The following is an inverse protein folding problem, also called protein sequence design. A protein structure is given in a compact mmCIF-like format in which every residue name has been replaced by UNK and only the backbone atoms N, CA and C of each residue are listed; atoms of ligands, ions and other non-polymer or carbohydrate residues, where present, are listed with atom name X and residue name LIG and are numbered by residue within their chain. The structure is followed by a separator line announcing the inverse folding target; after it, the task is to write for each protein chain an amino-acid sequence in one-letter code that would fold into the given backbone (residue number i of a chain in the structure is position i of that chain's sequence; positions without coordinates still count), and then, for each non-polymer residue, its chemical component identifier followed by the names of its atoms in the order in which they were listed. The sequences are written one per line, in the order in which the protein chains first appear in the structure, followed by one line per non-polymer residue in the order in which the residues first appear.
data_IF_590244698908
#
_entry.id   IF_590244698908
#
_cell.length_a   1.000
_cell.length_b   1.000
_cell.length_c   1.000
_cell.angle_alpha   90.00
_cell.angle_beta   90.00
_cell.angle_gamma   90.00
#
_symmetry.space_group_name_H-M   'P 1'
#
loop_
_entity.id
_entity.type
_entity.pdbx_description
1 polymer ?
#
# COMPACT_ATOMS: atom_id res chain seq x y z
N UNK A 1 -6.58 -4.50 8.52
CA UNK A 1 -7.41 -5.60 8.42
C UNK A 1 -8.54 -5.85 9.26
N UNK A 2 -9.49 -5.97 8.82
CA UNK A 2 -10.41 -5.74 9.89
C UNK A 2 -10.92 -7.04 10.53
N UNK A 3 -10.42 -7.51 11.22
CA UNK A 3 -10.60 -8.84 12.12
C UNK A 3 -12.07 -9.26 12.97
N UNK A 4 -12.65 -8.05 13.11
CA UNK A 4 -14.26 -7.79 13.53
C UNK A 4 -15.20 -8.57 12.93
N UNK A 5 -14.62 -8.63 11.55
CA UNK A 5 -15.80 -9.73 10.46
C UNK A 5 -14.85 -10.90 9.67
N UNK A 6 -15.83 -11.59 9.34
CA UNK A 6 -15.48 -12.70 8.51
C UNK A 6 -14.84 -13.85 9.57
N UNK A 7 -14.12 -14.85 8.65
CA UNK A 7 -13.58 -16.34 9.94
C UNK A 7 -12.50 -15.81 10.91
N UNK A 8 -12.27 -15.00 11.48
CA UNK A 8 -11.33 -14.73 12.68
C UNK A 8 -12.55 -14.04 13.46
N UNK A 9 -13.70 -13.63 12.80
CA UNK A 9 -14.74 -13.27 14.32
C UNK A 9 -15.60 -14.33 14.52
N UNK A 10 -15.72 -15.58 13.84
CA UNK A 10 -16.36 -16.30 14.59
C UNK A 10 -15.54 -17.86 14.89
N UNK A 11 -14.27 -17.68 14.73
CA UNK A 11 -13.40 -18.89 15.08
C UNK A 11 -12.22 -18.19 16.14
N UNK A 12 -12.38 -16.93 16.09
CA UNK A 12 -11.21 -16.51 16.74
C UNK A 12 -9.69 -15.84 16.13
N UNK A 13 -8.96 -15.11 16.50
CA UNK A 13 -7.91 -14.62 16.42
C UNK A 13 -6.90 -15.60 15.82
N UNK A 14 -6.51 -16.05 14.50
CA UNK A 14 -5.43 -17.20 14.16
C UNK A 14 -6.34 -18.77 13.95
N UNK A 15 -7.53 -18.62 13.83
CA UNK A 15 -8.73 -19.92 14.39
C UNK A 15 -8.79 -20.13 15.66
N UNK A 16 -8.84 -19.16 16.53
CA UNK A 16 -8.77 -19.60 17.92
C UNK A 16 -7.53 -19.81 18.47
N UNK A 17 -5.72 -19.96 18.07
CA UNK A 17 -4.69 -19.92 18.53
C UNK A 17 -4.48 -19.22 19.23
N UNK A 18 -4.73 -18.07 19.50
CA UNK A 18 -4.38 -17.08 20.56
C UNK A 18 -5.67 -17.15 21.80
N UNK A 19 -5.33 -17.25 22.89
CA UNK A 19 -5.92 -17.20 23.88
C UNK A 19 -6.88 -15.99 23.53
N UNK A 20 -8.09 -16.27 24.74
CA UNK A 20 -9.13 -14.89 24.99
C UNK A 20 -8.59 -14.16 25.56
N UNK A 21 -8.29 -14.15 26.97
CA UNK A 21 -8.10 -13.12 27.34
C UNK A 21 -7.14 -12.27 26.17
N UNK A 22 -5.94 -12.98 26.38
CA UNK A 22 -4.96 -12.00 25.34
C UNK A 22 -5.70 -11.57 23.70
N UNK A 23 -6.46 -12.29 23.38
CA UNK A 23 -7.67 -11.37 22.40
C UNK A 23 -8.49 -10.40 22.91
N UNK A 24 -9.10 -10.90 23.86
CA UNK A 24 -9.40 -9.29 24.80
C UNK A 24 -9.03 -8.17 24.93
N UNK A 25 -7.47 -8.10 25.37
CA UNK A 25 -6.63 -7.49 25.83
C UNK A 25 -5.89 -6.42 24.35
N UNK A 26 -5.62 -7.39 23.49
CA UNK A 26 -5.65 -6.66 21.97
C UNK A 26 -6.79 -5.70 21.16
N UNK A 27 -8.15 -6.51 21.72
CA UNK A 27 -9.59 -5.67 21.00
C UNK A 27 -9.35 -4.10 21.74
N UNK A 28 -9.47 -4.29 23.16
CA UNK A 28 -9.08 -3.28 23.75
C UNK A 28 -8.20 -2.13 23.90
N UNK A 29 -7.07 -2.41 23.14
CA UNK A 29 -5.49 -2.09 22.70
C UNK A 29 -6.36 -1.22 21.89
N UNK A 30 -7.13 -1.69 20.58
CA UNK A 30 -7.51 -1.44 19.04
C UNK A 30 -8.50 -0.60 19.32
N UNK A 31 -9.23 -0.52 20.20
CA UNK A 31 -10.29 0.12 20.60
C UNK A 31 -9.81 1.83 21.00
N UNK A 32 -8.68 1.66 22.11
CA UNK A 32 -8.40 2.74 22.71
C UNK A 32 -7.50 3.66 21.28
N UNK A 33 -6.53 2.62 20.68
CA UNK A 33 -6.27 3.59 19.23
C UNK A 33 -7.34 4.61 18.45
N UNK A 34 -8.58 3.68 18.17
CA UNK A 34 -9.59 4.17 17.54
C UNK A 34 -10.25 5.44 17.93
N UNK A 35 -10.18 5.48 19.31
CA UNK A 35 -10.40 6.67 20.62
C UNK A 35 -9.59 7.33 20.50
N UNK A 36 -8.69 7.44 19.58
CA UNK A 36 -7.10 8.00 19.92
C UNK A 36 -6.27 8.34 20.72
N UNK A 37 -6.35 7.20 21.63
CA UNK A 37 -5.63 7.10 23.24
C UNK A 37 -4.94 6.12 23.05
N UNK A 38 -3.87 6.09 21.97
CA UNK A 38 -2.70 4.83 21.67
C UNK A 38 -1.80 4.81 22.89
N UNK A 39 -1.67 5.84 23.66
CA UNK A 39 -0.46 5.98 25.10
C UNK A 39 -1.35 4.75 26.14
N UNK A 40 -2.82 4.92 26.10
CA UNK A 40 -3.63 3.54 26.86
C UNK A 40 -3.92 2.69 26.50
N UNK A 41 -3.30 2.16 25.57
CA UNK A 41 -3.63 1.12 24.43
C UNK A 41 -2.21 0.26 24.96
N UNK A 42 -1.27 0.57 25.43
CA UNK A 42 0.20 0.58 25.55
C UNK A 42 0.13 -1.04 26.82
N UNK A 43 -0.61 -0.34 28.01
CA UNK A 43 -0.21 -1.61 29.41
C UNK A 43 -1.34 -3.28 28.67
N UNK A 44 -2.85 -2.36 27.81
CA UNK A 44 -3.40 -3.53 27.12
C UNK A 44 -2.48 -4.79 25.55
N UNK A 45 -1.50 -4.01 25.75
CA UNK A 45 -0.61 -4.53 24.42
C UNK A 45 0.17 -5.35 25.01
N UNK A 46 0.78 -5.28 26.06
CA UNK A 46 1.81 -5.72 27.04
C UNK A 46 1.10 -6.86 27.73
N UNK A 47 -0.03 -6.69 28.01
CA UNK A 47 -0.81 -7.66 29.10
C UNK A 47 -0.66 -8.65 27.92
N UNK A 48 -1.36 -8.56 26.91
CA UNK A 48 -1.73 -9.47 25.57
C UNK A 48 -0.66 -10.50 25.78
N UNK A 49 0.74 -9.19 25.45
CA UNK A 49 1.63 -10.31 25.00
C UNK A 49 2.43 -11.09 25.74
N UNK A 50 2.35 -11.13 27.43
CA UNK A 50 2.60 -11.17 27.86
C UNK A 50 2.21 -12.93 28.34
N UNK A 51 0.61 -12.32 28.34
CA UNK A 51 -0.25 -13.69 27.97
C UNK A 51 -0.49 -14.66 27.08
N UNK A 52 -0.05 -14.24 25.95
CA UNK A 52 0.38 -15.12 25.03
C UNK A 52 1.31 -14.39 23.79
N UNK A 53 2.24 -14.76 24.22
CA UNK A 53 3.42 -14.67 23.16
C UNK A 53 3.33 -14.87 21.51
N UNK A 54 2.60 -15.57 21.22
CA UNK A 54 1.82 -16.30 19.80
C UNK A 54 1.18 -15.11 19.57
N UNK A 55 0.40 -14.18 20.23
CA UNK A 55 -0.36 -12.89 19.90
C UNK A 55 0.51 -12.00 18.77
N UNK A 56 0.45 -12.39 17.74
CA UNK A 56 1.46 -11.45 16.73
C UNK A 56 0.52 -10.38 15.83
N UNK A 57 -0.34 -9.96 16.23
CA UNK A 57 -0.84 -9.01 16.36
C UNK A 57 -0.81 -7.77 16.82
N UNK A 58 -1.04 -8.51 18.69
CA UNK A 58 -0.69 -7.74 19.62
C UNK A 58 0.92 -6.61 19.71
N UNK A 59 1.82 -8.11 19.03
CA UNK A 59 3.21 -7.36 18.66
C UNK A 59 3.44 -6.17 17.44
N UNK A 60 2.44 -6.74 16.33
CA UNK A 60 2.41 -5.72 15.20
C UNK A 60 2.24 -4.06 15.75
N UNK A 61 1.05 -4.46 16.53
CA UNK A 61 0.23 -3.41 17.10
C UNK A 61 1.14 -2.48 18.15
N UNK A 62 1.81 -3.04 18.81
CA UNK A 62 3.24 -2.23 19.63
C UNK A 62 4.18 -1.73 18.78
N UNK A 63 4.70 -2.66 17.98
CA UNK A 63 5.92 -2.24 16.97
C UNK A 63 5.56 -0.92 16.38
N UNK A 64 4.40 -0.48 15.64
CA UNK A 64 3.45 0.82 15.35
C UNK A 64 3.88 1.78 16.21
N UNK A 65 3.20 1.60 17.71
CA UNK A 65 3.51 2.76 18.68
C UNK A 65 4.52 3.00 18.82
N UNK A 66 5.80 2.07 18.53
CA UNK A 66 7.02 2.37 19.32
C UNK A 66 7.93 3.13 17.92
N UNK A 67 7.33 2.94 16.88
CA UNK A 67 7.86 3.56 15.52
C UNK A 67 7.23 5.42 15.63
N UNK A 68 6.02 5.57 15.91
CA UNK A 68 5.21 6.69 16.09
C UNK A 68 5.89 7.58 17.26
N UNK A 69 6.74 6.58 18.05
CA UNK A 69 7.46 7.75 18.98
C UNK A 69 8.61 7.79 18.78
N UNK A 70 9.35 7.66 18.02
CA UNK A 70 10.66 8.17 17.52
C UNK A 70 11.58 6.64 17.57
N UNK A 71 11.07 5.59 17.75
CA UNK A 71 11.75 4.23 18.10
C UNK A 71 12.12 3.03 16.98
N UNK A 72 12.33 3.57 15.48
CA UNK A 72 11.94 2.54 14.47
C UNK A 72 12.71 1.44 14.45
N UNK A 73 13.91 1.43 15.00
CA UNK A 73 15.19 0.35 15.06
C UNK A 73 14.20 -1.06 16.33
N UNK A 74 14.15 -0.38 17.47
CA UNK A 74 12.52 -1.60 18.53
C UNK A 74 11.55 -1.67 17.78
N UNK A 75 10.47 -1.00 16.60
CA UNK A 75 9.97 -1.67 16.31
C UNK A 75 9.84 -2.90 15.29
N UNK A 76 11.58 -2.41 14.31
CA UNK A 76 11.84 -3.65 13.65
C UNK A 76 12.24 -5.14 14.37
N UNK A 77 12.54 -4.47 15.59
CA UNK A 77 13.14 -5.81 16.03
C UNK A 77 12.54 -6.17 16.75
N UNK A 78 10.74 -5.66 17.04
CA UNK A 78 9.94 -6.58 17.93
C UNK A 78 9.36 -7.25 16.84
N UNK A 79 9.23 -6.62 15.27
CA UNK A 79 8.34 -7.42 13.92
C UNK A 79 9.37 -8.73 13.70
N UNK A 80 10.76 -8.52 13.49
CA UNK A 80 11.42 -9.48 12.95
C UNK A 80 11.34 -10.74 14.07
N UNK A 81 11.37 -10.23 15.51
CA UNK A 81 10.68 -11.47 16.57
C UNK A 81 9.36 -11.93 16.24
N UNK A 82 8.88 -11.21 16.13
CA UNK A 82 7.57 -11.97 16.20
C UNK A 82 7.13 -12.44 14.69
N UNK A 83 8.05 -12.44 13.58
CA UNK A 83 8.19 -13.49 12.75
C UNK A 83 8.37 -14.53 12.98
N UNK A 84 9.88 -14.86 13.53
CA UNK A 84 10.65 -15.60 14.12
C UNK A 84 9.96 -16.69 15.33
N UNK A 85 9.13 -16.04 16.05
CA UNK A 85 7.74 -16.69 16.94
C UNK A 85 6.45 -17.09 16.12
N UNK A 86 6.25 -16.21 15.09
CA UNK A 86 5.28 -17.00 14.23
C UNK A 86 5.68 -18.22 13.66
N UNK A 87 6.62 -17.89 12.75
CA UNK A 87 7.76 -19.33 12.19
C UNK A 87 7.41 -20.65 12.99
N UNK A 88 7.96 -20.29 14.18
CA UNK A 88 8.47 -21.47 15.03
C UNK A 88 7.15 -22.28 15.65
N UNK A 89 5.96 -21.53 15.62
CA UNK A 89 4.66 -21.70 16.29
C UNK A 89 3.69 -22.28 15.20
N UNK A 90 3.79 -21.89 13.91
CA UNK A 90 3.25 -22.33 12.52
C UNK A 90 3.94 -23.64 12.47
N UNK A 91 5.39 -24.37 12.90
CA UNK A 91 5.99 -25.11 12.81
C UNK A 91 5.36 -25.99 13.43
N UNK A 92 5.20 -25.92 14.76
CA UNK A 92 4.86 -26.72 15.37
C UNK A 92 3.28 -27.24 15.77
N UNK A 93 2.62 -25.78 15.30
CA UNK A 93 0.76 -26.74 15.00
C UNK A 93 0.34 -26.73 14.08
N UNK A 94 1.33 -27.14 12.86
CA UNK A 94 0.79 -27.01 11.57
C UNK A 94 1.75 -28.26 10.69
N UNK A 95 2.96 -28.65 11.23
CA UNK A 95 4.17 -29.43 11.25
C UNK A 95 5.15 -28.52 10.54
N UNK A 96 6.32 -29.29 10.40
CA UNK A 96 7.45 -29.08 10.26
C UNK A 96 7.62 -28.23 8.66
N UNK A 97 6.79 -29.14 7.69
CA UNK A 97 6.58 -29.19 6.28
C UNK A 97 6.13 -28.03 6.09
N UNK A 98 5.61 -27.03 6.88
CA UNK A 98 4.00 -26.02 6.68
C UNK A 98 4.90 -24.88 5.65
N UNK A 99 6.22 -24.20 5.68
CA UNK A 99 6.56 -23.99 4.73
C UNK A 99 7.30 -24.08 3.44
N UNK A 100 6.93 -25.77 3.51
CA UNK A 100 7.82 -26.00 2.11
C UNK A 100 7.00 -25.97 0.78
N UNK A 101 7.91 -26.24 -0.41
CA UNK A 101 6.65 -26.04 -1.73
C UNK A 101 6.17 -27.18 -1.76
N UNK A 102 6.84 -28.26 -1.43
CA UNK A 102 6.21 -29.93 -1.66
C UNK A 102 4.97 -30.11 -0.04
N UNK A 103 4.86 -29.13 0.45
CA UNK A 103 4.03 -29.40 1.88
C UNK A 103 2.41 -28.53 1.49
N UNK A 104 1.49 -29.30 2.79
CA UNK A 104 0.26 -29.06 2.03
C UNK A 104 -0.58 -27.44 2.51
N UNK A 105 0.49 -26.41 3.05
CA UNK A 105 0.14 -25.12 3.18
C UNK A 105 0.35 -24.15 2.25
N UNK A 106 1.46 -24.47 2.19
CA UNK A 106 2.22 -23.12 0.95
C UNK A 106 1.40 -22.82 -0.63
N UNK A 107 0.95 -21.96 -0.85
CA UNK A 107 0.08 -22.06 -1.53
C UNK A 107 -1.65 -21.51 -1.22
N UNK A 108 -1.63 -21.48 0.04
CA UNK A 108 -2.99 -21.74 0.89
C UNK A 108 -2.87 -21.52 1.89
N UNK A 109 -1.95 -20.84 2.54
CA UNK A 109 -2.06 -19.81 3.66
C UNK A 109 -3.45 -19.13 4.06
N UNK A 110 -3.52 -18.41 2.99
CA UNK A 110 -4.90 -17.46 3.24
C UNK A 110 -6.20 -18.16 3.80
N UNK A 111 -6.50 -19.41 3.59
CA UNK A 111 -7.47 -20.46 3.86
C UNK A 111 -6.94 -21.17 5.29
N UNK A 112 -5.92 -21.14 5.52
CA UNK A 112 -5.17 -21.42 7.26
C UNK A 112 -5.21 -20.84 7.78
N UNK A 113 -6.24 -20.35 8.94
CA UNK A 113 -6.83 -18.92 9.74
C UNK A 113 -5.52 -19.21 10.63
N UNK A 114 -4.52 -19.88 10.86
CA UNK A 114 -3.70 -20.13 11.96
C UNK A 114 -2.68 -19.40 11.58
N UNK A 115 -1.98 -19.12 10.05
CA UNK A 115 -1.55 -18.41 9.42
C UNK A 115 -1.26 -16.94 8.94
N UNK A 116 -2.55 -16.44 9.08
CA UNK A 116 -3.29 -15.11 8.83
C UNK A 116 -2.51 -13.96 9.88
N UNK A 117 -1.88 -14.49 10.85
CA UNK A 117 -1.53 -13.66 11.95
C UNK A 117 -0.19 -13.42 11.44
N UNK A 118 0.98 -14.65 11.11
CA UNK A 118 2.28 -14.63 10.85
C UNK A 118 2.17 -13.70 8.81
N UNK A 119 0.90 -13.81 8.59
CA UNK A 119 0.94 -13.08 6.93
C UNK A 119 0.86 -11.78 7.30
N UNK A 120 0.24 -11.18 8.30
CA UNK A 120 0.21 -9.97 8.89
C UNK A 120 1.49 -9.14 9.27
N UNK A 121 2.46 -10.45 10.40
CA UNK A 121 4.00 -9.59 10.57
C UNK A 121 4.69 -9.48 8.81
N UNK A 122 4.57 -10.22 8.30
CA UNK A 122 5.40 -9.91 7.33
C UNK A 122 4.93 -8.63 5.97
N UNK A 123 3.48 -8.37 6.15
CA UNK A 123 3.29 -7.57 5.41
C UNK A 123 3.71 -6.29 6.34
N UNK A 124 3.63 -6.11 7.66
CA UNK A 124 4.21 -5.07 8.56
C UNK A 124 5.87 -4.62 8.40
N UNK A 125 6.26 -6.27 8.29
CA UNK A 125 7.67 -5.89 7.84
C UNK A 125 7.81 -5.32 6.54
N UNK A 126 7.56 -5.50 5.33
CA UNK A 126 7.26 -4.92 4.28
C UNK A 126 7.39 -3.76 3.99
N UNK A 127 6.53 -2.91 4.98
CA UNK A 127 6.33 -1.18 4.92
C UNK A 127 7.40 -0.92 6.26
N UNK A 128 7.48 -1.47 6.65
CA UNK A 128 8.89 -0.62 7.68
C UNK A 128 10.09 -0.82 7.48
N UNK A 129 10.43 -1.67 6.58
CA UNK A 129 11.59 -2.18 5.58
C UNK A 129 11.09 -0.94 4.71
N UNK A 130 10.76 -0.96 3.84
CA UNK A 130 10.26 -0.04 2.62
C UNK A 130 11.07 1.91 3.26
N UNK A 131 10.37 2.46 4.58
CA UNK A 131 10.28 3.57 4.81
C UNK A 131 11.75 3.26 5.60
N UNK A 132 12.27 2.43 5.84
CA UNK A 132 13.65 2.40 6.57
C UNK A 132 14.58 2.59 5.61
N UNK A 133 13.86 2.39 3.96
CA UNK A 133 14.91 2.26 2.59
C UNK A 133 15.88 0.72 2.60
N UNK A 134 15.30 0.17 3.24
CA UNK A 134 15.67 -1.54 2.80
C UNK A 134 14.60 -2.45 1.39
N UNK A 135 15.17 -1.85 0.95
CA UNK A 135 13.72 -1.96 -0.42
C UNK A 135 14.10 -3.47 -0.80
N UNK A 136 15.38 -4.53 -0.75
CA UNK A 136 15.88 -5.55 -1.05
C UNK A 136 15.36 -6.19 0.13
N UNK A 137 15.29 -6.22 1.42
CA UNK A 137 14.65 -7.05 2.20
C UNK A 137 12.80 -7.00 2.32
N UNK A 138 12.54 -5.83 1.62
CA UNK A 138 11.17 -5.50 1.33
C UNK A 138 10.57 -6.17 0.62
N UNK A 139 11.21 -6.17 -0.76
CA UNK A 139 10.93 -6.77 -1.96
C UNK A 139 10.86 -8.64 -1.38
N UNK A 140 11.79 -9.31 -0.87
CA UNK A 140 12.43 -10.56 -0.57
C UNK A 140 11.10 -11.30 0.08
N UNK A 141 10.39 -10.59 1.15
CA UNK A 141 9.23 -10.18 2.10
C UNK A 141 7.56 -10.36 1.13
N UNK A 142 7.86 -10.03 0.31
CA UNK A 142 6.77 -9.27 -1.01
C UNK A 142 6.74 -10.33 -1.86
N UNK A 143 7.60 -11.11 -2.08
CA UNK A 143 7.77 -12.42 -2.99
C UNK A 143 7.59 -13.79 -2.03
N UNK A 144 7.76 -14.15 -1.12
CA UNK A 144 7.54 -14.72 0.33
C UNK A 144 6.21 -15.16 0.32
N UNK A 145 5.43 -13.56 0.59
CA UNK A 145 4.19 -13.59 0.52
C UNK A 145 3.31 -13.77 -0.27
N UNK A 146 3.59 -13.95 -1.87
CA UNK A 146 3.04 -14.16 -2.98
C UNK A 146 3.34 -15.77 -3.00
N UNK A 147 4.28 -16.15 -2.67
CA UNK A 147 4.52 -17.61 -2.96
C UNK A 147 3.58 -18.31 -1.58
N UNK A 148 3.46 -17.72 -0.66
CA UNK A 148 2.79 -18.51 0.60
C UNK A 148 0.98 -17.92 0.39
N UNK A 149 1.08 -16.98 0.24
CA UNK A 149 -0.74 -16.75 -0.84
C UNK A 149 -0.99 -16.22 -2.24
N UNK A 150 -0.74 -17.22 -3.26
CA UNK A 150 -0.51 -16.58 -4.75
C UNK A 150 -1.79 -15.81 -4.75
N UNK A 151 -2.98 -16.48 -4.32
CA UNK A 151 -4.22 -15.20 -4.55
C UNK A 151 -4.10 -14.17 -4.49
N UNK A 152 -2.60 -13.34 -3.73
CA UNK A 152 -2.43 -12.13 -3.34
C UNK A 152 -3.69 -11.44 -2.23
N UNK A 153 -4.26 -12.09 -1.10
CA UNK A 153 -5.41 -11.78 0.12
C UNK A 153 -4.87 -10.80 0.31
N UNK A 154 -3.49 -10.62 0.46
CA UNK A 154 -2.75 -9.38 1.06
C UNK A 154 -2.68 -7.73 0.35
N UNK A 155 -3.13 -8.06 -0.70
CA UNK A 155 -2.76 -6.68 -2.06
C UNK A 155 -1.23 -6.56 -2.25
N UNK A 156 -0.22 -7.69 -2.31
CA UNK A 156 1.04 -7.69 -2.53
C UNK A 156 1.53 -6.91 -3.62
N UNK A 157 0.42 -7.81 -4.81
CA UNK A 157 0.93 -7.59 -6.09
C UNK A 157 1.03 -5.75 -6.56
N UNK A 158 -0.20 -5.20 -5.95
CA UNK A 158 -0.05 -4.07 -6.21
C UNK A 158 0.92 -2.77 -5.67
N UNK A 159 1.98 -3.58 -5.54
CA UNK A 159 3.50 -2.60 -4.76
C UNK A 159 4.28 -3.57 -5.29
N UNK A 160 4.17 -4.96 -5.43
CA UNK A 160 5.37 -5.58 -5.67
C UNK A 160 6.38 -5.42 -7.70
N UNK A 161 5.70 -4.75 -8.10
CA UNK A 161 6.28 -4.42 -9.16
C UNK A 161 6.73 -2.77 -8.72
N UNK A 162 6.09 -1.75 -8.12
CA UNK A 162 7.01 -0.96 -7.53
C UNK A 162 8.40 -0.92 -6.57
N UNK A 163 8.35 -2.15 -6.59
CA UNK A 163 9.68 -2.64 -5.45
C UNK A 163 10.82 -3.29 -6.11
N UNK A 164 10.73 -3.62 -7.69
CA UNK A 164 11.00 -4.40 -8.31
C UNK A 164 11.85 -3.42 -8.97
N UNK A 165 11.15 -2.54 -9.35
CA UNK A 165 11.62 -1.32 -10.58
C UNK A 165 12.65 -0.43 -9.66
N UNK A 166 12.52 -0.20 -8.57
CA UNK A 166 13.39 0.30 -7.11
C UNK A 166 14.68 0.15 -7.32
N UNK A 167 14.73 -1.42 -7.15
CA UNK A 167 15.67 -2.46 -7.20
C UNK A 167 16.53 -2.58 -8.26
N UNK A 168 15.69 -2.07 -8.99
CA UNK A 168 16.24 -1.98 -10.76
C UNK A 168 16.09 -3.50 -11.67
N UNK A 169 15.32 -4.35 -10.72
CA UNK A 169 14.66 -5.82 -11.50
C UNK A 169 13.52 -5.32 -12.42
N UNK A 170 13.99 -4.78 -13.30
CA UNK A 170 12.73 -4.06 -14.70
C UNK A 170 12.42 -4.83 -15.04
N UNK A 171 13.34 -5.92 -15.46
CA UNK A 171 12.75 -7.49 -16.37
C UNK A 171 11.96 -8.40 -15.68
N UNK A 172 11.80 -8.14 -13.98
CA UNK A 172 11.51 -9.20 -13.24
C UNK A 172 9.96 -8.14 -12.83
N UNK A 173 9.87 -7.08 -12.69
CA UNK A 173 8.43 -5.98 -12.55
C UNK A 173 8.09 -6.20 -14.11
N UNK A 174 8.25 -6.18 -15.37
CA UNK A 174 7.42 -6.25 -16.48
C UNK A 174 7.04 -7.61 -16.54
N UNK A 175 7.74 -8.71 -16.25
CA UNK A 175 7.28 -9.86 -16.53
C UNK A 175 6.24 -10.32 -14.87
N UNK A 176 6.35 -9.91 -14.16
CA UNK A 176 5.35 -9.95 -13.44
C UNK A 176 3.88 -9.60 -13.76
N UNK A 177 3.67 -8.08 -14.24
CA UNK A 177 3.08 -7.49 -14.50
C UNK A 177 2.39 -8.25 -15.62
N UNK A 178 2.82 -8.76 -16.82
CA UNK A 178 2.77 -8.98 -17.98
C UNK A 178 1.23 -10.31 -17.43
N UNK A 179 2.66 -11.40 -16.45
CA UNK A 179 1.84 -12.70 -15.90
C UNK A 179 0.55 -11.93 -15.25
N UNK A 180 0.08 -10.67 -14.78
CA UNK A 180 -0.83 -10.60 -13.92
C UNK A 180 -1.85 -10.08 -15.33
N UNK A 181 -1.52 -9.84 -16.37
CA UNK A 181 -2.25 -9.06 -17.56
C UNK A 181 -2.71 -10.19 -18.06
N UNK A 182 -2.14 -11.67 -18.43
CA UNK A 182 -2.70 -12.22 -18.94
C UNK A 182 -3.49 -13.53 -17.97
N UNK A 183 -3.18 -13.21 -16.51
CA UNK A 183 -3.78 -14.32 -15.90
C UNK A 183 -4.88 -13.60 -14.83
N UNK A 184 -5.97 -13.76 -14.40
CA UNK A 184 -6.42 -13.68 -13.30
C UNK A 184 -5.60 -13.98 -11.40
N UNK A 185 -4.86 -15.31 -12.21
CA UNK A 185 -4.13 -15.65 -10.39
C UNK A 185 -3.04 -16.50 -11.66
N UNK A 186 -1.97 -15.55 -11.75
CA UNK A 186 -0.45 -16.52 -12.07
C UNK A 186 -0.20 -17.49 -11.54
N UNK A 187 0.24 -18.28 -12.55
CA UNK A 187 1.00 -19.60 -11.37
C UNK A 187 2.00 -19.38 -10.80
N UNK A 188 1.60 -19.63 -9.14
CA UNK A 188 2.86 -19.56 -7.70
C UNK A 188 2.70 -17.97 -7.79
N UNK A 189 1.83 -16.93 -8.02
CA UNK A 189 1.42 -15.65 -7.58
C UNK A 189 2.40 -14.43 -9.02
N UNK A 190 3.02 -15.53 -9.91
CA UNK A 190 3.83 -14.43 -11.04
C UNK A 190 4.53 -14.04 -10.25
N UNK A 191 5.61 -14.86 -9.36
CA UNK A 191 7.29 -14.52 -8.81
C UNK A 191 8.33 -15.63 -9.44
N UNK A 192 7.60 -16.39 -10.41
CA UNK A 192 8.60 -17.65 -11.34
C UNK A 192 9.11 -16.95 -12.40
N UNK A 193 9.94 -15.58 -12.13
CA UNK A 193 10.31 -14.55 -13.01
C UNK A 193 10.93 -15.35 -14.19
N UNK A 194 10.53 -14.62 -15.43
CA UNK A 194 11.16 -14.95 -16.99
C UNK A 194 11.46 -13.94 -17.47
N UNK A 195 12.11 -13.60 -18.91
CA UNK A 195 12.28 -12.83 -19.86
C UNK A 195 10.74 -12.53 -19.93
N UNK A 196 10.78 -11.26 -19.60
CA UNK A 196 9.01 -10.18 -20.09
C UNK A 196 9.39 -10.51 -21.73
N UNK A 197 8.23 -10.50 -22.70
CA UNK A 197 7.27 -10.10 -23.75
C UNK A 197 7.65 -9.13 -23.89
N UNK A 198 8.16 -8.99 -25.61
CA UNK A 198 8.02 -7.56 -25.94
C UNK A 198 6.67 -6.66 -26.72
N UNK A 199 5.79 -7.98 -26.99
CA UNK A 199 4.67 -7.98 -27.61
C UNK A 199 3.98 -6.82 -26.86
N UNK A 200 2.88 -6.26 -27.60
CA UNK A 200 2.03 -5.36 -27.28
C UNK A 200 0.77 -6.47 -27.11
N UNK A 201 0.14 -5.68 -26.13
CA UNK A 201 -1.47 -5.83 -25.22
C UNK A 201 -2.28 -5.64 -27.06
N UNK A 202 -3.47 -6.98 -27.01
CA UNK A 202 -3.96 -6.47 -28.33
C UNK A 202 -4.91 -5.83 -27.96
N UNK A 203 -6.14 -5.07 -28.79
CA UNK A 203 -7.03 -3.95 -28.50
C UNK A 203 -7.57 -4.15 -27.53
N UNK A 204 -8.42 -5.14 -27.04
CA UNK A 204 -9.25 -6.14 -26.51
C UNK A 204 -8.87 -5.31 -24.94
N UNK A 205 -6.64 -5.91 -24.70
CA UNK A 205 -6.46 -6.18 -23.16
C UNK A 205 -5.95 -4.26 -23.21
N UNK A 206 -5.82 -3.94 -23.84
CA UNK A 206 -5.58 -2.36 -23.82
C UNK A 206 -6.81 -1.89 -23.07
N UNK A 207 -7.89 -1.54 -24.08
CA UNK A 207 -9.39 -0.94 -23.22
C UNK A 207 -9.24 -1.64 -22.15
N UNK A 208 -9.35 -2.97 -21.89
CA UNK A 208 -9.60 -3.41 -20.38
C UNK A 208 -8.53 -2.88 -19.30
N UNK A 209 -7.47 -2.95 -19.69
CA UNK A 209 -6.48 -2.34 -18.52
C UNK A 209 -6.58 -0.69 -18.64
N UNK A 210 -7.26 0.15 -19.42
CA UNK A 210 -7.61 1.19 -19.29
C UNK A 210 -8.52 1.89 -18.10
N UNK A 211 -9.33 0.64 -17.76
CA UNK A 211 -10.51 0.64 -17.23
C UNK A 211 -10.82 0.50 -16.05
N UNK A 212 -9.52 -1.26 -15.80
CA UNK A 212 -10.27 -2.15 -14.64
C UNK A 212 -8.89 -2.36 -13.94
N UNK A 213 -7.62 -1.90 -14.71
CA UNK A 213 -6.19 -2.69 -14.51
C UNK A 213 -5.85 -1.87 -12.64
N UNK A 214 -5.37 -2.39 -12.10
CA UNK A 214 -4.30 -1.88 -10.94
C UNK A 214 -3.24 -0.49 -11.03
N UNK A 215 -4.09 0.51 -11.34
CA UNK A 215 -2.99 1.75 -11.64
C UNK A 215 -1.24 1.78 -11.53
N UNK A 216 -1.17 1.03 -10.35
CA UNK A 216 0.41 1.33 -10.25
C UNK A 216 0.94 0.00 -10.91
N UNK A 217 0.10 -0.88 -11.21
CA UNK A 217 0.67 -2.00 -12.35
C UNK A 217 1.29 -1.55 -13.45
N UNK A 218 0.20 -0.62 -14.12
CA UNK A 218 0.73 -0.31 -15.46
C UNK A 218 1.63 0.92 -15.36
N UNK A 219 1.66 1.77 -14.53
CA UNK A 219 2.71 3.10 -14.45
C UNK A 219 4.03 2.02 -14.02
N UNK A 220 4.38 0.64 -13.47
CA UNK A 220 5.39 0.35 -13.67
C UNK A 220 5.64 0.00 -14.46
N UNK A 221 4.97 -1.01 -14.84
CA UNK A 221 5.34 -1.89 -16.53
C UNK A 221 5.59 -0.97 -17.80
N UNK A 222 5.26 0.50 -17.43
CA UNK A 222 5.76 1.26 -18.35
C UNK A 222 7.33 1.96 -18.24
N UNK A 223 7.22 2.32 -16.85
CA UNK A 223 8.84 2.76 -16.55
C UNK A 223 9.57 1.23 -16.81
N UNK A 224 9.21 -0.25 -16.27
CA UNK A 224 9.93 -0.89 -16.44
C UNK A 224 10.60 -1.18 -18.19
N UNK A 225 9.38 -1.41 -18.74
CA UNK A 225 9.66 -1.28 -20.49
C UNK A 225 10.72 -0.47 -20.92
N UNK A 226 10.49 1.08 -20.52
CA UNK A 226 11.43 2.08 -20.91
C UNK A 226 12.75 1.93 -20.67
N UNK A 227 13.12 1.14 -19.17
CA UNK A 227 14.21 1.34 -18.98
C UNK A 227 14.77 0.25 -19.44
N UNK A 228 14.22 -0.95 -19.88
CA UNK A 228 15.00 -2.21 -20.28
C UNK A 228 14.58 -1.85 -21.92
N UNK A 229 14.48 -1.24 -22.83
CA UNK A 229 13.95 -0.96 -24.18
C UNK A 229 14.19 0.03 -24.54
N UNK A 230 14.21 1.18 -23.56
CA UNK A 230 13.77 2.63 -24.10
C UNK A 230 12.45 3.43 -24.20
N UNK A 231 11.94 4.21 -25.23
CA UNK A 231 10.57 4.77 -26.01
C UNK A 231 10.52 3.88 -26.72
N UNK A 232 9.78 2.80 -26.90
CA UNK A 232 8.97 2.25 -27.53
C UNK A 232 7.65 2.19 -27.64
N UNK A 233 7.21 0.77 -28.89
CA UNK A 233 5.63 1.04 -28.80
C UNK A 233 5.33 0.40 -27.64
N UNK A 234 5.43 -0.68 -26.91
CA UNK A 234 5.44 -1.27 -25.84
C UNK A 234 5.65 -0.47 -24.42
N UNK A 235 6.62 0.40 -23.96
CA UNK A 235 6.49 1.06 -23.52
C UNK A 235 5.78 2.41 -23.73
N UNK A 236 5.31 2.85 -24.70
CA UNK A 236 4.42 4.03 -25.01
C UNK A 236 3.22 3.36 -24.48
N UNK A 237 2.38 2.21 -24.93
CA UNK A 237 1.57 1.63 -24.60
C UNK A 237 0.76 1.37 -23.11
N UNK A 238 2.13 1.09 -22.94
CA UNK A 238 1.65 1.03 -21.20
C UNK A 238 1.44 2.49 -20.24
N UNK A 239 2.12 3.13 -21.18
CA UNK A 239 2.41 4.29 -20.49
C UNK A 239 1.08 5.49 -20.61
N UNK A 240 0.83 5.33 -21.93
CA UNK A 240 -0.97 5.34 -22.52
C UNK A 240 -2.20 4.58 -21.59
N UNK A 241 -1.76 3.64 -21.27
CA UNK A 241 -3.00 3.16 -20.50
C UNK A 241 -2.84 3.56 -18.77
N UNK A 242 -1.32 3.58 -18.81
CA UNK A 242 -1.37 4.30 -17.13
C UNK A 242 -1.99 5.81 -16.90
N UNK A 243 -1.44 6.71 -18.16
CA UNK A 243 -2.18 8.04 -17.76
C UNK A 243 -3.62 7.87 -18.32
N UNK A 244 -4.80 6.87 -18.51
CA UNK A 244 -5.82 6.97 -18.69
C UNK A 244 -6.53 6.42 -17.31
N UNK A 245 -5.73 5.02 -16.88
CA UNK A 245 -6.58 4.48 -15.45
C UNK A 245 -6.32 5.65 -14.43
N UNK A 246 -5.05 6.27 -14.25
CA UNK A 246 -5.07 7.15 -12.77
C UNK A 246 -3.99 8.48 -13.89
N UNK A 247 -4.91 9.56 -13.76
CA UNK A 247 -4.23 10.70 -14.62
C UNK A 247 -3.86 11.49 -12.95
N UNK A 248 -4.24 11.46 -11.92
CA UNK A 248 -3.23 12.10 -10.66
C UNK A 248 -1.79 11.88 -10.71
N UNK A 249 -1.48 10.87 -10.93
CA UNK A 249 0.00 10.70 -11.04
C UNK A 249 0.81 11.31 -11.62
N UNK A 250 0.67 11.38 -13.04
CA UNK A 250 1.31 12.30 -14.28
C UNK A 250 1.05 13.34 -13.72
N UNK A 251 0.22 13.97 -13.13
CA UNK A 251 -0.12 15.48 -13.23
C UNK A 251 0.69 15.51 -12.33
N UNK A 252 0.86 14.61 -10.96
CA UNK A 252 1.98 15.40 -9.95
C UNK A 252 2.98 15.18 -9.96
N UNK A 253 3.42 14.53 -11.18
CA UNK A 253 4.99 13.94 -11.51
C UNK A 253 5.58 15.51 -12.89
N UNK A 254 4.31 15.69 -13.76
CA UNK A 254 4.65 16.65 -14.32
C UNK A 254 4.97 18.18 -14.32
N UNK A 255 3.66 18.44 -12.90
CA UNK A 255 3.98 20.17 -12.37
C UNK A 255 5.29 19.98 -11.35
N UNK A 256 5.79 18.63 -10.69
CA UNK A 256 6.88 18.51 -9.66
C UNK A 256 6.44 18.63 -8.87
N UNK A 257 5.17 18.10 -8.33
CA UNK A 257 5.01 18.14 -6.56
C UNK A 257 5.76 17.62 -6.01
N UNK A 258 5.87 17.68 -4.42
CA UNK A 258 6.80 17.28 -3.71
C UNK A 258 5.97 16.05 -2.98
N UNK A 259 7.48 14.74 -2.89
CA UNK A 259 7.07 13.38 -2.88
C UNK A 259 6.23 13.18 -1.76
N UNK A 260 5.30 12.87 -1.28
CA UNK A 260 4.45 12.23 0.02
C UNK A 260 5.36 11.48 0.62
N UNK A 261 5.71 12.09 2.21
CA UNK A 261 6.49 11.61 3.13
C UNK A 261 5.73 10.29 3.84
N UNK A 262 4.12 9.76 3.61
CA UNK A 262 3.44 8.82 4.74
C UNK A 262 2.75 8.40 3.28
N UNK A 263 2.48 7.36 3.63
CA UNK A 263 0.72 6.55 3.26
C UNK A 263 0.01 7.17 3.58
N UNK A 264 -1.24 7.12 3.08
CA UNK A 264 -2.49 7.80 2.63
C UNK A 264 -3.33 6.91 3.82
N UNK A 265 -4.02 7.12 5.21
CA UNK A 265 -4.71 6.52 6.17
C UNK A 265 -5.78 6.79 5.79
N UNK A 266 -6.41 7.29 5.06
CA UNK A 266 -8.05 7.32 4.03
C UNK A 266 -8.67 5.99 3.43
N UNK A 267 -9.63 5.20 3.77
CA UNK A 267 -10.47 4.60 2.94
C UNK A 267 -9.91 4.60 1.46
N UNK A 268 -9.26 3.33 0.67
CA UNK A 268 -8.87 4.07 -0.71
C UNK A 268 -10.39 3.31 -1.14
N UNK A 269 -10.80 3.99 -2.01
CA UNK A 269 -11.74 3.72 -3.57
C UNK A 269 -10.50 3.20 -4.75
N UNK A 270 -10.95 2.36 -5.61
CA UNK A 270 -10.49 1.78 -6.32
C UNK A 270 -9.90 2.77 -7.51
N UNK A 271 -8.15 2.50 -7.84
CA UNK A 271 -7.73 3.49 -8.66
C UNK A 271 -8.59 5.67 -8.30
N UNK A 272 -8.45 5.64 -6.92
CA UNK A 272 -8.69 6.48 -5.70
C UNK A 272 -7.51 7.39 -5.98
N UNK A 273 -7.36 8.90 -5.72
CA UNK A 273 -6.66 9.52 -5.46
C UNK A 273 -5.49 9.30 -4.16
N UNK A 274 -5.81 8.76 -3.17
CA UNK A 274 -5.43 7.52 -2.27
C UNK A 274 -4.42 6.77 -3.24
N UNK A 275 -4.64 6.08 -3.91
CA UNK A 275 -3.81 4.93 -4.34
C UNK A 275 -2.75 5.50 -5.64
N UNK A 276 -3.20 6.77 -6.08
CA UNK A 276 -2.18 7.80 -6.55
C UNK A 276 -0.90 8.50 -5.48
N UNK A 277 -1.68 8.56 -4.59
CA UNK A 277 -0.67 9.03 -3.65
C UNK A 277 0.25 8.38 -2.86
N UNK A 278 -0.33 7.10 -2.66
CA UNK A 278 1.00 5.81 -2.03
C UNK A 278 1.95 5.36 -3.44
N UNK A 279 1.44 5.51 -4.60
CA UNK A 279 2.15 5.20 -5.54
C UNK A 279 3.51 6.18 -5.73
N UNK A 280 2.58 7.65 -5.64
CA UNK A 280 4.05 8.50 -5.46
C UNK A 280 5.04 8.68 -4.46
N UNK A 281 4.31 7.87 -3.56
CA UNK A 281 5.38 7.99 -1.75
C UNK A 281 6.14 6.61 -2.39
N UNK A 282 5.57 5.56 -2.88
CA UNK A 282 6.52 4.17 -3.42
C UNK A 282 7.72 4.75 -4.75
N UNK A 283 7.22 5.61 -5.32
CA UNK A 283 8.07 5.40 -6.85
C UNK A 283 8.32 7.01 -7.47
N UNK A 284 8.15 8.09 -6.73
CA UNK A 284 8.01 9.47 -7.68
C UNK A 284 9.11 9.84 -7.91
N UNK A 285 10.53 9.51 -7.05
CA UNK A 285 11.76 9.76 -7.41
C UNK A 285 11.98 9.10 -8.38
N UNK A 286 11.72 7.87 -9.20
CA UNK A 286 12.17 6.66 -10.16
C UNK A 286 11.61 7.73 -11.34
N UNK A 287 10.71 8.43 -11.14
CA UNK A 287 9.83 9.13 -12.25
C UNK A 287 10.23 10.30 -12.78
N UNK A 288 11.31 11.48 -11.68
CA UNK A 288 12.03 12.70 -11.67
C UNK A 288 13.05 12.48 -12.23
N UNK A 289 13.39 11.40 -12.47
CA UNK A 289 14.75 10.98 -13.03
C UNK A 289 14.93 12.07 -14.46
N UNK A 290 16.07 12.98 -15.13
CA UNK A 290 16.02 13.70 -15.84
C UNK A 290 15.32 12.79 -17.39
N UNK A 291 15.82 12.13 -17.56
CA UNK A 291 14.94 10.90 -18.87
C UNK A 291 13.67 10.63 -18.87
N UNK A 292 13.56 10.31 -17.90
CA UNK A 292 11.55 9.70 -17.87
C UNK A 292 11.23 10.33 -16.99
N UNK A 293 11.18 11.90 -16.93
CA UNK A 293 10.49 13.05 -16.47
C UNK A 293 10.56 13.66 -18.38
N UNK A 294 11.67 13.37 -18.58
CA UNK A 294 11.33 14.22 -19.81
C UNK A 294 10.20 13.33 -21.17
N UNK A 295 10.93 11.82 -21.01
CA UNK A 295 9.75 10.98 -21.68
C UNK A 295 8.42 11.61 -21.30
N UNK A 296 8.32 11.39 -20.51
CA UNK A 296 6.79 11.60 -19.94
C UNK A 296 6.25 13.04 -19.70
N UNK A 297 7.03 13.80 -20.15
CA UNK A 297 6.37 15.37 -20.44
C UNK A 297 6.34 15.73 -21.77
N UNK A 298 6.92 14.60 -22.68
CA UNK A 298 6.64 15.09 -24.20
C UNK A 298 5.95 13.93 -24.78
N UNK A 299 5.68 12.98 -24.62
CA UNK A 299 4.55 11.97 -24.60
C UNK A 299 2.74 12.77 -25.25
N UNK A 300 2.40 12.56 -26.20
CA UNK A 300 1.29 13.11 -26.39
C UNK A 300 0.13 12.32 -25.64
N UNK A 301 0.31 11.01 -25.65
CA UNK A 301 -0.59 10.31 -25.07
C UNK A 301 -0.60 10.54 -23.71
N UNK A 302 0.24 10.85 -22.84
CA UNK A 302 0.10 11.41 -21.28
C UNK A 302 -0.52 12.77 -21.38
N UNK A 303 -0.24 13.98 -22.49
CA UNK A 303 -1.03 14.97 -22.54
C UNK A 303 -2.37 14.76 -22.34
N UNK A 304 -3.17 13.90 -23.89
CA UNK A 304 -4.41 13.59 -24.35
C UNK A 304 -5.32 12.52 -22.51
N UNK A 305 -4.34 12.34 -22.05
CA UNK A 305 -4.46 11.99 -20.54
C UNK A 305 -4.99 12.61 -19.72
N UNK A 306 -4.47 13.67 -19.30
CA UNK A 306 -4.34 14.83 -18.03
C UNK A 306 -4.30 15.92 -18.25
N UNK A 307 -4.21 16.69 -19.66
CA UNK A 307 -4.59 18.20 -19.96
C UNK A 307 -6.57 18.47 -20.13
N UNK A 308 -6.39 19.34 -19.07
CA UNK A 308 -8.22 19.66 -18.53
C UNK A 308 -8.46 20.91 -19.67
N UNK A 309 -9.91 20.81 -19.67
CA UNK A 309 -10.38 21.57 -20.26
C UNK A 309 -11.19 22.95 -19.21
N UNK A 310 -11.31 23.87 -19.80
CA UNK A 310 -11.93 24.94 -18.99
C UNK A 310 -13.55 24.83 -18.91
N UNK A 311 -13.96 24.66 -17.63
CA UNK A 311 -15.50 24.18 -17.59
C UNK A 311 -16.68 25.13 -18.41
N UNK A 312 -16.27 26.64 -18.44
CA UNK A 312 -16.82 27.73 -19.34
C UNK A 312 -16.71 27.53 -20.49
N UNK A 313 -15.25 27.62 -20.94
CA UNK A 313 -15.44 27.98 -22.88
C UNK A 313 -14.80 26.59 -23.24
N UNK A 314 -13.93 25.77 -22.69
CA UNK A 314 -13.87 24.33 -23.26
C UNK A 314 -12.88 24.20 -24.28
N UNK A 315 -11.68 25.90 -23.91
CA UNK A 315 -10.83 25.36 -24.19
C UNK A 315 -9.92 24.67 -23.89
N UNK A 316 -8.75 24.13 -23.84
CA UNK A 316 -8.47 23.43 -23.83
C UNK A 316 -6.76 23.39 -23.20
N UNK A 317 -6.25 22.83 -21.98
CA UNK A 317 -4.59 23.49 -21.73
C UNK A 317 -4.16 23.14 -22.47
N UNK A 318 -2.42 23.61 -22.61
CA UNK A 318 -1.67 23.48 -23.73
C UNK A 318 -0.40 22.87 -22.44
N UNK A 319 -0.34 23.70 -21.10
CA UNK A 319 0.09 22.71 -20.44
C UNK A 319 0.04 22.33 -18.98
N UNK A 320 0.25 21.00 -18.53
CA UNK A 320 -0.26 20.38 -17.07
C UNK A 320 -0.61 22.00 -16.20
N UNK A 321 -1.59 21.14 -15.51
CA UNK A 321 -2.02 22.30 -14.45
C UNK A 321 -2.14 23.87 -14.78
N UNK A 322 -1.80 24.08 -16.52
CA UNK A 322 -2.42 25.59 -16.35
C UNK A 322 -3.25 26.31 -15.94
N UNK A 323 -4.37 26.03 -16.35
CA UNK A 323 -5.83 26.29 -15.29
C UNK A 323 -6.10 26.36 -14.06
N UNK A 324 -6.72 27.51 -13.28
CA UNK A 324 -6.81 27.64 -11.86
C UNK A 324 -8.33 26.62 -11.66
N UNK A 325 -8.41 26.24 -10.63
CA UNK A 325 -9.42 25.37 -9.58
C UNK A 325 -10.14 26.65 -9.03
N UNK A 326 -11.46 26.47 -9.16
CA UNK A 326 -12.58 27.21 -8.13
C UNK A 326 -11.41 26.75 -6.76
N UNK A 327 -11.59 27.72 -5.96
CA UNK A 327 -10.78 28.18 -4.80
C UNK A 327 -11.30 27.12 -3.70
N UNK A 328 -13.17 27.47 -3.56
CA UNK A 328 -13.84 26.75 -2.84
C UNK A 328 -13.92 25.10 -2.90
N UNK A 329 -14.32 24.61 -3.88
CA UNK A 329 -14.67 23.30 -4.46
C UNK A 329 -13.43 22.32 -5.09
N UNK A 330 -12.57 23.27 -5.76
CA UNK A 330 -11.54 22.48 -6.39
C UNK A 330 -11.41 21.68 -7.85
N UNK A 331 -13.27 21.41 -7.61
CA UNK A 331 -13.31 20.14 -8.48
C UNK A 331 -12.79 20.76 -10.35
N UNK A 332 -14.01 22.39 -10.27
CA UNK A 332 -13.83 22.59 -11.55
C UNK A 332 -12.70 23.71 -11.80
N UNK A 333 -12.42 24.04 -13.25
CA UNK A 333 -11.09 24.64 -13.73
C UNK A 333 -11.44 25.78 -14.84
N UNK A 334 -10.81 27.12 -14.68
CA UNK A 334 -11.02 27.53 -15.57
C UNK A 334 -9.28 28.29 -16.18
N UNK A 335 -9.95 29.02 -17.59
CA UNK A 335 -8.75 29.27 -18.31
C UNK A 335 -8.48 30.80 -17.90
N UNK A 336 -9.48 31.30 -17.60
CA UNK A 336 -9.24 33.12 -16.82
C UNK A 336 -10.37 33.31 -15.95
N UNK A 337 -10.19 34.33 -14.69
CA UNK A 337 -11.32 34.36 -13.96
C UNK A 337 -12.42 34.78 -15.02
N UNK A 338 -12.29 35.49 -16.04
CA UNK A 338 -13.70 35.84 -16.65
C UNK A 338 -14.57 34.66 -16.73
N UNK A 339 -13.52 33.40 -17.21
CA UNK A 339 -14.30 32.42 -17.76
C UNK A 339 -15.01 31.97 -16.16
N UNK A 340 -14.44 32.08 -14.99
CA UNK A 340 -14.86 31.65 -13.85
C UNK A 340 -16.36 32.40 -13.56
N UNK A 341 -16.54 34.09 -13.78
CA UNK A 341 -17.23 34.51 -13.09
C UNK A 341 -18.30 34.42 -14.27
N UNK A 342 -18.25 34.16 -15.52
CA UNK A 342 -19.71 33.87 -16.39
C UNK A 342 -20.00 32.09 -15.67
N UNK A 343 -19.32 31.76 -15.68
CA UNK A 343 -19.97 30.02 -15.28
C UNK A 343 -20.56 30.24 -13.51
N UNK A 344 -20.45 31.27 -12.62
CA UNK A 344 -20.83 31.20 -11.55
C UNK A 344 -22.34 30.96 -11.15
N UNK A 345 -23.01 31.59 -11.81
CA UNK A 345 -24.63 31.40 -11.96
C UNK A 345 -25.04 29.77 -11.84
N UNK A 346 -24.53 29.11 -12.68
CA UNK A 346 -24.42 27.72 -12.83
C UNK A 346 -24.04 26.52 -12.21
N UNK A 347 -22.73 27.44 -11.90
CA UNK A 347 -21.51 26.53 -10.73
C UNK A 347 -21.96 26.52 -9.73
N UNK A 348 -22.47 27.68 -9.01
CA UNK A 348 -22.33 28.16 -7.60
C UNK A 348 -23.53 26.45 -6.55
N UNK A 349 -24.55 26.40 -7.15
CA UNK A 349 -25.63 25.41 -6.72
C UNK A 349 -24.38 23.92 -6.19
N UNK A 350 -23.88 23.63 -7.18
CA UNK A 350 -22.22 22.51 -7.36
C UNK A 350 -21.49 22.37 -6.87
N UNK A 351 -21.33 24.00 -6.61
CA UNK A 351 -19.63 24.22 -5.67
C UNK A 351 -20.61 24.21 -3.78
N UNK A 352 -21.75 24.51 -3.99
CA UNK A 352 -22.04 24.51 -2.15
C UNK A 352 -22.79 22.68 -2.20
N UNK A 353 -23.08 22.12 -2.79
CA UNK A 353 -23.14 20.85 -2.22
C UNK A 353 -22.01 20.18 -2.53
N UNK A 354 -21.05 20.07 -3.25
CA UNK A 354 -19.81 19.78 -3.05
C UNK A 354 -19.57 19.72 -1.56
N UNK A 355 -19.15 21.02 -1.17
CA UNK A 355 -18.69 21.43 0.03
C UNK A 355 -19.42 21.22 1.40
N UNK A 356 -20.87 20.79 1.34
CA UNK A 356 -22.03 20.27 2.26
C UNK A 356 -21.21 18.36 2.21
N UNK A 357 -21.24 18.06 1.40
CA UNK A 357 -20.78 16.68 1.08
C UNK A 357 -19.18 16.26 1.81
N UNK A 358 -18.49 17.12 1.45
CA UNK A 358 -17.20 16.93 2.13
C UNK A 358 -17.02 17.18 3.37
N UNK A 359 -17.99 18.00 3.73
CA UNK A 359 -18.06 18.29 5.67
C UNK A 359 -18.61 16.73 6.12
N UNK A 360 -19.67 16.44 5.59
CA UNK A 360 -20.00 15.26 6.19
C UNK A 360 -19.06 13.89 6.19
N UNK A 361 -18.55 14.25 4.94
CA UNK A 361 -17.53 12.99 4.69
C UNK A 361 -16.41 13.30 5.66
N UNK A 362 -15.88 14.35 6.10
CA UNK A 362 -15.08 14.74 7.12
C UNK A 362 -15.57 14.39 8.47
N UNK A 363 -16.80 14.73 8.96
CA UNK A 363 -17.08 14.31 10.26
C UNK A 363 -17.15 13.01 10.37
N UNK A 364 -17.75 11.65 9.35
CA UNK A 364 -17.52 10.40 8.86
C UNK A 364 -16.13 9.94 9.35
N UNK A 365 -15.19 10.71 8.78
CA UNK A 365 -13.85 10.09 8.37
C UNK A 365 -12.72 11.13 8.78
N UNK A 366 -12.63 11.92 10.45
CA UNK A 366 -11.82 12.77 10.57
C UNK A 366 -10.01 11.94 10.43
N UNK A 367 -9.33 12.63 9.66
CA UNK A 367 -7.98 12.32 10.03
C UNK A 367 -7.27 13.79 10.20
N UNK A 368 -6.52 13.72 11.58
CA UNK A 368 -5.42 14.97 11.89
C UNK A 368 -3.97 13.77 12.11
N UNK A 369 -2.95 14.83 11.73
CA UNK A 369 -1.92 13.94 11.95
C UNK A 369 -1.53 14.14 13.18
N UNK A 370 -0.95 12.97 14.06
CA UNK A 370 -0.44 13.06 15.55
C UNK A 370 1.02 13.88 15.62
N UNK A 371 1.60 15.00 16.11
CA UNK A 371 2.80 15.59 16.29
C UNK A 371 2.68 15.66 18.01
N UNK A 372 2.58 14.55 18.59
CA UNK A 372 3.44 14.93 19.73
C UNK A 372 4.31 14.88 20.46
N UNK A 373 4.95 15.97 20.34
CA UNK A 373 6.62 16.68 21.13
C UNK A 373 6.02 15.99 22.66
N UNK A 374 7.78 15.84 22.96
CA UNK A 374 7.91 15.62 24.47
C UNK A 374 7.65 13.74 24.82
N UNK A 375 9.10 13.69 25.41
CA UNK A 375 9.50 12.22 25.82
C UNK A 375 9.08 11.45 27.49
N UNK A 376 8.41 10.79 26.89
CA UNK A 376 8.09 9.65 28.31
C UNK A 376 7.58 8.32 28.33
N UNK A 377 7.74 8.03 26.38
CA UNK A 377 6.90 6.75 26.26
C UNK A 377 8.09 5.59 26.21
N UNK A 378 9.00 5.70 25.84
CA UNK A 378 10.01 4.96 25.53
C UNK A 378 9.81 3.53 26.53
N UNK A 379 9.46 4.19 27.90
CA UNK A 379 9.75 3.55 29.15
C UNK A 379 8.48 2.82 29.05
N UNK A 380 7.43 2.69 28.30
CA UNK A 380 6.05 1.89 28.72
C UNK A 380 5.97 1.05 27.90
N UNK A 381 6.92 0.72 26.40
CA UNK A 381 6.98 -0.14 25.54
C UNK A 381 8.22 -1.25 25.75
N UNK A 382 9.24 -0.69 26.67
CA UNK A 382 9.67 -1.32 26.83
C UNK A 382 9.98 -2.88 27.31
N UNK A 383 8.91 -2.99 28.38
CA UNK A 383 7.87 -4.44 28.94
C UNK A 383 7.26 -5.46 27.68
N UNK A 384 6.93 -4.90 26.16
CA UNK A 384 6.63 -5.63 25.34
C UNK A 384 7.56 -6.50 24.75
N UNK A 385 9.08 -5.97 24.53
CA UNK A 385 10.48 -6.12 23.63
C UNK A 385 10.45 -7.51 25.21
N UNK A 386 10.70 -7.44 26.40
CA UNK A 386 11.05 -8.31 27.55
C UNK A 386 10.28 -9.09 27.41
N UNK A 387 8.84 -8.84 27.78
CA UNK A 387 7.55 -10.09 27.31
C UNK A 387 8.03 -11.28 26.10
N UNK A 388 8.53 -10.53 24.72
CA UNK A 388 9.06 -11.32 24.08
C UNK A 388 10.10 -12.21 23.84
N UNK A 389 11.11 -11.50 24.60
CA UNK A 389 12.43 -12.13 24.79
C UNK A 389 12.53 -13.37 25.56
N UNK A 390 11.32 -12.91 26.51
CA UNK A 390 11.62 -14.31 27.99
C UNK A 390 11.35 -15.50 27.71
N UNK A 391 10.64 -15.83 26.59
CA UNK A 391 10.21 -16.55 26.02
C UNK A 391 10.94 -17.62 25.02
N UNK A 392 12.07 -16.99 24.74
CA UNK A 392 12.90 -17.33 23.59
C UNK A 392 14.13 -18.46 24.20
N UNK A 393 14.16 -18.31 25.87
CA UNK A 393 15.22 -19.33 26.04
C UNK A 393 14.74 -20.51 25.99
N UNK A 394 15.85 -21.19 25.18
CA UNK A 394 15.65 -22.90 25.20
C UNK A 394 15.50 -23.30 26.56
N UNK A 395 14.68 -24.60 26.83
CA UNK A 395 14.18 -25.02 27.81
C UNK A 395 15.48 -25.19 28.78
N UNK A 396 15.68 -24.76 30.03
CA UNK A 396 16.39 -25.15 31.02
C UNK A 396 15.41 -25.97 32.18
N UNK A 397 15.26 -27.35 33.07
CA UNK A 397 14.51 -27.73 32.99
C UNK A 397 12.89 -27.71 33.88
#
# INVERSE_FOLDING_TARGET
MEKRSGAEAIFGLGGGTVPEGSQKNLEKAEDLCKKRKPKKAIPYLVEAILESPDNLDAAIQCAYLSDQEGDRAEAIEMLELAERTGQRTLKKTLGEDCFEAKGRHVGRFWLVMETRPYMRVLQALVRIYFEEGRYEESEKLMIEMLRLCPRDNTSQRAWLGSMLIRNGHYANALYFIQAWIEHESPPGGGIAFKAPSRSLLSASQAREQSRFAIANMMHDAALASFRLFGDCPQSRQFLKIAAYVQPIIFTKILTRASRPEKLDMHPRPDNGPEDAHDYLWLTQDLWMEPDVWQWVNQSQDVKNGILQFCDKCYKRETTVAEFKRCSACRVVRYCTPQCQKKDWSTHKPDCKAFLEQKVQHRQLYPVKSFMGKNSTFTTMLHPCKLALRQFQRPGCP
#
